data_IF_103513788450
#
_entry.id   IF_103513788450
#
_cell.length_a   1.000
_cell.length_b   1.000
_cell.length_c   1.000
_cell.angle_alpha   90.00
_cell.angle_beta   90.00
_cell.angle_gamma   90.00
#
_symmetry.space_group_name_H-M   'P 1'
#
loop_
_entity.id
_entity.type
_entity.pdbx_description
1 polymer ?
#
# COMPACT_ATOMS: atom_id res chain seq x y z
N UNK A 1 25.96 22.56 -34.24
CA UNK A 1 25.36 23.02 -33.57
C UNK A 1 24.77 21.70 -32.70
N UNK A 2 24.77 21.76 -31.38
CA UNK A 2 24.83 20.53 -30.72
C UNK A 2 23.31 20.34 -30.26
N UNK A 3 22.73 19.68 -30.51
CA UNK A 3 21.66 19.07 -30.40
C UNK A 3 20.82 19.31 -29.28
N UNK A 4 19.87 20.06 -28.91
CA UNK A 4 19.42 19.90 -27.50
C UNK A 4 19.16 18.65 -27.39
N UNK A 5 19.58 18.09 -25.81
CA UNK A 5 19.34 16.78 -24.93
C UNK A 5 17.51 16.86 -24.87
N UNK A 6 17.56 15.71 -25.51
CA UNK A 6 15.35 15.28 -25.81
C UNK A 6 15.24 15.03 -24.39
N UNK A 7 14.19 16.17 -24.13
CA UNK A 7 13.21 16.32 -22.98
C UNK A 7 12.70 15.09 -22.22
N UNK A 8 12.62 13.93 -23.26
CA UNK A 8 11.68 12.96 -22.89
C UNK A 8 12.40 11.66 -22.31
N UNK A 9 13.53 11.43 -21.74
CA UNK A 9 14.12 10.43 -21.51
C UNK A 9 14.02 10.87 -19.84
N UNK A 10 13.49 9.12 -19.27
CA UNK A 10 13.04 9.20 -18.15
C UNK A 10 14.31 9.18 -16.64
N UNK A 11 15.42 9.26 -17.88
CA UNK A 11 16.52 9.57 -16.52
C UNK A 11 16.20 11.12 -16.30
N UNK A 12 15.80 12.28 -16.75
CA UNK A 12 15.74 13.51 -16.23
C UNK A 12 14.45 13.77 -15.25
N UNK A 13 13.40 12.97 -15.62
CA UNK A 13 11.95 13.24 -14.69
C UNK A 13 12.29 12.74 -13.31
N UNK A 14 13.14 12.18 -12.67
CA UNK A 14 13.89 11.73 -11.00
C UNK A 14 13.87 12.86 -10.41
N UNK A 15 14.16 13.96 -11.31
CA UNK A 15 13.97 15.67 -10.28
C UNK A 15 12.58 16.04 -10.28
N UNK A 16 11.80 15.70 -10.97
CA UNK A 16 10.24 15.75 -10.99
C UNK A 16 9.30 14.82 -10.36
N UNK A 17 9.51 13.90 -9.78
CA UNK A 17 9.14 12.50 -9.31
C UNK A 17 9.38 13.12 -7.68
N UNK A 18 8.07 12.89 -6.84
CA UNK A 18 7.35 13.44 -5.54
C UNK A 18 8.37 12.81 -5.30
N UNK A 19 8.36 11.22 -5.08
CA UNK A 19 9.28 9.80 -4.23
C UNK A 19 9.14 9.13 -5.58
N UNK A 20 10.49 8.53 -5.31
CA UNK A 20 10.91 7.28 -6.13
C UNK A 20 10.75 5.93 -5.35
N UNK A 21 9.64 5.60 -5.60
CA UNK A 21 9.46 4.06 -4.79
C UNK A 21 10.46 2.63 -4.55
N UNK A 22 10.86 2.55 -6.07
CA UNK A 22 11.62 1.20 -5.78
C UNK A 22 13.05 0.98 -5.12
N UNK A 23 13.62 1.94 -5.33
CA UNK A 23 15.65 1.88 -4.61
C UNK A 23 14.82 1.75 -2.99
N UNK A 24 13.97 2.09 -2.82
CA UNK A 24 13.61 2.40 -1.22
C UNK A 24 12.93 0.95 -0.99
N UNK A 25 12.65 0.04 -1.60
CA UNK A 25 11.89 -1.95 -1.39
C UNK A 25 10.59 -1.68 -1.31
N UNK A 26 10.36 -0.40 -1.69
CA UNK A 26 8.56 0.07 -1.76
C UNK A 26 8.16 -0.84 -3.37
N UNK A 27 8.07 -1.82 -3.82
CA UNK A 27 7.91 -2.54 -4.65
C UNK A 27 6.38 -2.96 -5.68
N UNK A 28 6.35 -2.59 -6.85
CA UNK A 28 4.86 -2.29 -6.96
C UNK A 28 4.06 -1.75 -6.10
N UNK A 29 3.56 -0.53 -5.98
CA UNK A 29 2.88 -0.10 -5.23
C UNK A 29 1.56 -0.08 -5.34
N UNK A 30 0.92 -0.56 -4.16
CA UNK A 30 -1.24 -0.21 -5.13
C UNK A 30 -1.57 0.32 -4.27
N UNK A 31 -1.97 0.79 -3.36
CA UNK A 31 -2.58 1.90 -2.33
C UNK A 31 -1.85 2.80 -1.82
N UNK A 32 -2.17 4.03 -1.18
CA UNK A 32 -1.40 4.96 -0.73
C UNK A 32 -2.50 5.77 0.22
N UNK A 33 -2.54 6.14 1.02
CA UNK A 33 -3.23 6.87 2.40
C UNK A 33 -1.97 8.06 3.04
N UNK A 34 -3.01 8.90 3.52
CA UNK A 34 -2.00 10.05 4.14
C UNK A 34 -2.91 9.61 5.55
N UNK A 35 -2.11 10.10 6.65
CA UNK A 35 -2.41 9.98 7.86
C UNK A 35 -2.43 11.81 8.66
N UNK A 36 -2.87 12.08 10.00
CA UNK A 36 -2.89 12.83 10.62
C UNK A 36 -1.86 13.81 10.27
N UNK A 37 -0.40 13.42 10.83
CA UNK A 37 0.61 14.27 10.60
C UNK A 37 1.21 14.52 9.14
N UNK A 38 0.50 14.32 8.28
CA UNK A 38 0.97 14.62 6.84
C UNK A 38 1.71 13.60 6.18
N UNK A 39 2.02 12.43 6.96
CA UNK A 39 3.08 11.37 6.34
C UNK A 39 2.54 11.03 5.29
N UNK A 40 2.60 9.91 4.23
CA UNK A 40 2.29 8.96 3.51
C UNK A 40 2.69 7.68 3.42
N UNK A 41 1.41 6.96 3.73
CA UNK A 41 1.38 5.31 3.67
C UNK A 41 1.11 4.79 2.36
N UNK A 42 2.14 3.56 2.05
CA UNK A 42 2.03 3.13 0.95
C UNK A 42 2.06 1.58 0.71
N UNK A 43 1.04 1.15 0.73
CA UNK A 43 0.85 -0.35 0.66
C UNK A 43 1.13 -0.97 -0.78
N UNK A 44 2.66 -1.99 -0.51
CA UNK A 44 3.20 -2.83 -1.88
C UNK A 44 3.07 -4.11 -1.49
N UNK A 45 3.76 -4.78 -2.85
CA UNK A 45 3.92 -6.30 -2.31
C UNK A 45 5.31 -6.25 -1.79
N UNK A 46 6.01 -5.18 -1.68
CA UNK A 46 7.45 -5.34 -0.68
C UNK A 46 6.73 -4.92 0.99
N UNK A 47 5.71 -4.69 0.86
CA UNK A 47 5.30 -4.57 2.63
C UNK A 47 4.66 -3.02 2.73
N UNK A 48 4.68 -2.38 3.56
CA UNK A 48 4.25 -1.41 4.37
C UNK A 48 5.57 -0.46 4.03
N UNK A 49 4.78 0.97 3.48
CA UNK A 49 6.27 1.83 4.15
C UNK A 49 5.43 3.67 4.57
N UNK A 50 6.16 4.07 5.16
CA UNK A 50 5.90 5.25 5.74
C UNK A 50 6.56 6.38 5.11
N UNK A 51 6.25 7.25 4.28
CA UNK A 51 7.22 7.95 4.37
C UNK A 51 6.75 9.55 4.70
N UNK A 52 7.75 10.55 5.33
CA UNK A 52 7.75 11.78 5.49
C UNK A 52 6.94 12.47 4.43
N UNK A 53 5.74 13.42 4.50
CA UNK A 53 5.30 14.15 3.49
C UNK A 53 6.21 15.36 2.97
N UNK A 54 6.81 15.85 3.93
CA UNK A 54 7.36 17.60 3.55
C UNK A 54 9.48 16.77 3.08
N UNK A 55 9.61 15.68 3.70
CA UNK A 55 10.87 15.75 3.60
C UNK A 55 10.99 14.44 2.46
N UNK A 56 10.68 13.46 1.69
CA UNK A 56 10.35 12.66 1.03
C UNK A 56 11.31 11.26 1.18
N UNK A 57 11.37 11.20 2.57
CA UNK A 57 12.69 10.17 3.66
C UNK A 57 11.78 8.90 3.91
N UNK A 58 11.96 8.01 3.86
CA UNK A 58 10.95 6.41 4.51
C UNK A 58 11.98 7.06 5.86
N UNK A 59 10.42 6.85 6.70
CA UNK A 59 10.64 7.00 8.17
C UNK A 59 10.01 6.39 9.09
N UNK A 60 9.85 4.78 8.15
CA UNK A 60 9.25 3.44 8.52
C UNK A 60 9.26 2.46 7.38
N UNK A 61 9.20 1.17 7.81
CA UNK A 61 9.19 0.16 6.54
C UNK A 61 8.49 -1.09 7.37
N UNK A 62 7.44 -2.07 7.01
CA UNK A 62 7.48 -3.58 7.29
C UNK A 62 7.61 -3.75 6.02
N UNK A 63 9.06 -4.41 5.81
CA UNK A 63 8.81 -5.02 4.73
C UNK A 63 8.84 -6.37 4.41
N UNK A 64 8.22 -7.04 3.27
CA UNK A 64 8.32 -8.45 2.58
C UNK A 64 9.25 -8.60 2.33
N UNK A 65 9.95 -10.08 2.49
CA UNK A 65 11.09 -10.84 1.25
C UNK A 65 11.20 -11.12 0.68
N UNK A 66 9.56 -11.40 0.28
CA UNK A 66 9.28 -12.43 -1.12
C UNK A 66 8.31 -11.63 -1.68
N UNK A 67 8.20 -10.46 -2.66
CA UNK A 67 6.96 -10.00 -2.99
C UNK A 67 6.81 -10.05 -4.01
N UNK A 68 7.87 -11.10 -5.00
CA UNK A 68 6.74 -12.28 -5.96
C UNK A 68 5.71 -13.09 -5.57
N UNK A 69 5.60 -13.39 -4.38
CA UNK A 69 5.05 -14.60 -3.59
C UNK A 69 3.32 -13.26 -3.29
N UNK A 70 3.28 -12.28 -3.36
CA UNK A 70 2.49 -11.55 -2.70
C UNK A 70 1.35 -11.49 -3.42
N UNK A 71 -0.55 -11.86 -3.05
CA UNK A 71 -1.34 -11.31 -3.89
C UNK A 71 -1.24 -9.87 -4.20
N UNK A 72 -1.84 -9.33 -5.48
CA UNK A 72 -2.08 -8.03 -5.91
C UNK A 72 -3.19 -7.58 -4.81
N UNK A 73 -3.33 -5.71 -4.99
CA UNK A 73 -4.00 -5.54 -4.27
C UNK A 73 -3.61 -5.09 -2.49
N UNK A 74 -2.80 -5.17 -2.56
CA UNK A 74 -2.58 -4.48 -0.44
C UNK A 74 -3.23 -3.14 -0.27
N UNK A 75 -4.06 -3.35 0.64
CA UNK A 75 -4.76 -1.98 0.50
C UNK A 75 -3.86 -1.23 2.12
N UNK A 76 -4.15 0.27 2.31
CA UNK A 76 -3.52 1.01 2.97
C UNK A 76 -4.62 1.74 3.42
N UNK A 77 -5.51 2.10 4.44
CA UNK A 77 -6.27 3.27 4.69
C UNK A 77 -5.83 3.99 6.31
N UNK A 78 -6.09 5.01 6.37
CA UNK A 78 -6.27 6.00 7.75
C UNK A 78 -7.35 6.26 8.43
N UNK A 79 -7.68 5.48 9.53
CA UNK A 79 -8.86 6.29 10.14
C UNK A 79 -8.34 6.43 11.58
N UNK A 80 -9.21 7.87 12.67
CA UNK A 80 -8.95 8.00 13.68
C UNK A 80 -7.88 7.91 13.87
N UNK A 81 -6.43 8.04 13.65
CA UNK A 81 -5.25 7.65 13.97
C UNK A 81 -4.54 5.92 14.30
N UNK A 82 -5.34 5.51 13.30
CA UNK A 82 -5.30 4.24 13.07
C UNK A 82 -4.75 4.01 11.60
N UNK A 83 -3.61 2.93 11.47
CA UNK A 83 -2.98 2.42 10.26
C UNK A 83 -4.08 1.10 9.80
N UNK A 84 -4.91 1.26 8.91
CA UNK A 84 -5.49 -0.39 8.57
C UNK A 84 -4.85 -0.83 7.31
N UNK A 85 -4.16 -1.64 7.45
CA UNK A 85 -3.31 -2.50 6.43
C UNK A 85 -3.75 -3.81 5.51
N UNK A 86 -4.16 -4.41 4.26
CA UNK A 86 -3.96 -5.28 3.90
C UNK A 86 -3.09 -6.28 3.76
N UNK A 87 -2.82 -7.33 3.34
CA UNK A 87 -1.98 -8.23 2.78
C UNK A 87 -1.90 -9.49 2.25
N UNK A 88 -2.03 -10.40 1.43
CA UNK A 88 -1.90 -12.29 1.31
C UNK A 88 -1.03 -12.63 0.56
N UNK A 89 -0.32 -13.44 0.64
CA UNK A 89 0.29 -14.50 0.04
C UNK A 89 -0.91 -14.79 -1.26
N UNK A 90 -0.31 -15.20 -2.47
CA UNK A 90 -1.39 -15.42 -3.58
C UNK A 90 -1.91 -17.01 -3.64
N UNK A 91 -1.10 -18.08 -3.06
CA UNK A 91 -1.39 -19.40 -2.73
C UNK A 91 -2.28 -19.49 -1.55
N UNK A 92 -2.36 -19.02 -0.40
CA UNK A 92 -3.06 -19.01 0.94
C UNK A 92 -3.93 -19.00 0.87
N UNK A 93 -4.78 -17.64 -0.05
CA UNK A 93 -5.75 -17.10 -0.31
C UNK A 93 -6.92 -16.78 1.00
N UNK A 94 -5.99 -16.31 2.03
CA UNK A 94 -6.21 -15.41 2.84
C UNK A 94 -5.71 -14.29 3.39
N UNK A 95 -6.60 -13.06 3.15
CA UNK A 95 -6.09 -11.83 3.72
C UNK A 95 -5.85 -11.60 5.11
N UNK A 96 -5.01 -11.17 5.17
CA UNK A 96 -4.55 -10.77 6.50
C UNK A 96 -5.08 -9.43 6.82
N UNK A 97 -5.60 -8.87 7.98
CA UNK A 97 -6.37 -7.87 8.05
C UNK A 97 -5.28 -7.01 9.52
N UNK A 98 -4.39 -6.20 9.48
CA UNK A 98 -3.64 -5.49 10.02
C UNK A 98 -4.07 -4.27 10.76
N UNK A 99 -3.66 -4.01 11.85
CA UNK A 99 -4.33 -2.47 12.42
C UNK A 99 -2.42 -2.44 13.29
N UNK A 100 -2.09 -1.00 12.91
CA UNK A 100 -0.90 0.05 13.18
C UNK A 100 -1.34 1.12 13.94
N UNK A 101 -0.48 1.48 15.13
CA UNK A 101 -0.44 3.14 15.31
C UNK A 101 0.29 3.81 14.38
N UNK A 102 0.37 5.45 14.29
CA UNK A 102 0.93 5.90 13.15
C UNK A 102 2.66 5.83 13.66
N UNK A 103 3.06 5.03 15.04
CA UNK A 103 4.13 4.99 14.69
C UNK A 103 4.67 3.98 14.52
N UNK A 104 3.67 2.88 13.83
CA UNK A 104 4.20 1.48 12.85
C UNK A 104 3.96 0.03 13.95
N UNK A 105 3.25 0.74 15.32
CA UNK A 105 3.46 -0.42 16.38
C UNK A 105 2.13 -1.15 15.25
N UNK A 106 2.06 -2.86 15.44
CA UNK A 106 1.23 -3.92 14.95
C UNK A 106 0.18 -4.10 16.36
N UNK A 107 -1.06 -3.33 16.49
CA UNK A 107 -2.11 -3.52 17.48
C UNK A 107 -2.89 -4.65 17.79
N UNK A 108 -3.41 -5.05 16.06
CA UNK A 108 -4.26 -5.78 16.24
C UNK A 108 -4.12 -6.77 14.69
N UNK A 109 -4.33 -8.05 14.82
CA UNK A 109 -5.10 -8.89 12.97
C UNK A 109 -5.64 -9.55 13.34
N UNK A 110 -6.14 -9.88 12.11
CA UNK A 110 -7.34 -10.18 11.86
C UNK A 110 -7.07 -10.95 10.47
N UNK A 111 -7.78 -12.38 10.26
CA UNK A 111 -7.88 -13.44 9.36
C UNK A 111 -9.33 -13.50 7.91
N UNK A 112 -9.26 -13.33 6.91
CA UNK A 112 -10.42 -12.49 6.26
C UNK A 112 -10.05 -13.94 4.86
N UNK A 113 -11.10 -15.24 4.66
CA UNK A 113 -10.85 -15.78 3.67
C UNK A 113 -11.15 -15.34 2.39
N UNK A 114 -10.41 -15.68 1.33
CA UNK A 114 -10.59 -14.90 0.29
C UNK A 114 -9.53 -14.19 -0.22
N UNK A 115 -9.14 -13.58 -1.44
CA UNK A 115 -8.22 -12.26 -1.99
C UNK A 115 -9.40 -10.95 -1.81
N UNK A 116 -8.74 -10.19 -1.16
CA UNK A 116 -9.47 -8.42 -0.85
C UNK A 116 -9.00 -7.58 -2.21
N UNK A 117 -9.45 -7.14 -2.76
CA UNK A 117 -9.35 -6.25 -3.72
C UNK A 117 -9.13 -4.60 -3.38
N UNK A 118 -10.05 -4.21 -2.72
CA UNK A 118 -10.28 -3.25 -2.24
C UNK A 118 -11.05 -3.09 -0.31
N UNK A 119 -10.70 -1.44 0.15
CA UNK A 119 -11.39 -1.69 1.68
C UNK A 119 -11.38 -0.10 1.25
N UNK A 120 -12.19 0.63 2.25
CA UNK A 120 -13.07 1.70 2.55
C UNK A 120 -13.22 1.83 3.51
N UNK A 121 -13.06 2.34 4.36
CA UNK A 121 -13.74 3.04 5.80
C UNK A 121 -14.33 4.52 6.13
N UNK A 122 -15.86 4.46 6.08
CA UNK A 122 -16.32 5.24 6.49
C UNK A 122 -15.95 6.29 7.53
N UNK A 123 -16.53 7.29 7.72
CA UNK A 123 -16.26 8.42 8.35
C UNK A 123 -16.82 7.82 9.95
N UNK A 124 -17.69 7.16 10.17
CA UNK A 124 -18.55 6.64 11.31
C UNK A 124 -17.34 5.10 11.81
N UNK A 125 -16.55 4.77 11.41
CA UNK A 125 -15.81 3.68 11.30
C UNK A 125 -16.40 2.65 10.82
N UNK A 126 -17.08 2.34 9.81
CA UNK A 126 -17.61 1.51 8.95
C UNK A 126 -16.66 0.47 8.30
N UNK A 127 -16.40 -0.19 8.24
CA UNK A 127 -15.47 -1.13 7.26
C UNK A 127 -16.21 -2.00 6.00
N UNK A 128 -15.49 -1.34 4.33
CA UNK A 128 -16.34 -1.96 4.13
C UNK A 128 -15.49 -2.42 2.86
N UNK A 129 -15.64 -3.89 2.43
CA UNK A 129 -14.46 -4.48 2.00
C UNK A 129 -15.23 -5.29 0.30
N UNK A 130 -14.47 -5.21 -0.72
CA UNK A 130 -14.69 -6.12 -1.78
C UNK A 130 -13.29 -7.27 -1.93
N UNK A 131 -14.07 -8.54 -2.03
CA UNK A 131 -12.96 -9.49 -2.66
C UNK A 131 -13.16 -10.06 -4.10
N UNK A 132 -11.90 -10.62 -4.62
CA UNK A 132 -11.52 -11.25 -5.74
C UNK A 132 -13.05 -12.58 -5.58
N UNK A 133 -13.57 -12.52 -6.89
CA UNK A 133 -14.71 -13.89 -7.31
C UNK A 133 -13.56 -15.44 -7.22
N UNK A 134 -14.20 -16.07 -6.70
CA UNK A 134 -13.69 -17.43 -6.77
C UNK A 134 -14.35 -18.52 -7.68
N UNK A 135 -15.28 -17.85 -7.89
CA UNK A 135 -16.21 -18.97 -8.97
C UNK A 135 -17.06 -18.01 -9.96
N UNK A 136 -17.49 -18.83 -10.90
CA UNK A 136 -18.49 -17.60 -11.98
C UNK A 136 -19.58 -17.49 -11.63
N UNK A 137 -19.88 -17.65 -10.61
CA UNK A 137 -21.44 -17.20 -9.93
C UNK A 137 -21.13 -16.21 -8.50
N UNK A 138 -20.16 -15.61 -8.57
CA UNK A 138 -19.56 -14.74 -7.15
C UNK A 138 -20.45 -13.27 -7.18
N UNK A 139 -21.27 -13.47 -7.05
CA UNK A 139 -22.52 -11.86 -6.96
C UNK A 139 -21.62 -10.86 -5.95
N UNK A 140 -21.13 -9.70 -6.08
CA UNK A 140 -20.66 -8.45 -5.21
C UNK A 140 -21.98 -7.61 -4.93
N UNK A 141 -22.37 -7.93 -3.71
CA UNK A 141 -23.60 -7.21 -3.12
C UNK A 141 -22.66 -6.13 -2.29
#
# INVERSE_FOLDING_TARGET
MVEQKSDTSDLQRFDEMWLHLTPRGATVPYNVCYDSEGNVWVATKGGLFKFDGNRRTTIWERKNLFPKKMAPFPQVAFHNGTIVYTCAEDKDRTTELRFFTMSGEMTHEQFIDGLLVSLTIAGNGDMYITKQPTESSSFIY
#
